data_IF_552351955276
#
_entry.id   IF_552351955276
#
_cell.length_a   1.000
_cell.length_b   1.000
_cell.length_c   1.000
_cell.angle_alpha   90.00
_cell.angle_beta   90.00
_cell.angle_gamma   90.00
#
_symmetry.space_group_name_H-M   'P 1'
#
loop_
_entity.id
_entity.type
_entity.pdbx_description
1 polymer ?
#
# COMPACT_ATOMS: atom_id res chain seq x y z
N UNK A 1 -14.69 6.93 -1.53
CA UNK A 1 -13.59 6.99 -0.87
C UNK A 1 -13.04 5.75 -1.25
N UNK A 2 -12.66 4.71 -0.43
CA UNK A 2 -12.61 3.14 -0.84
C UNK A 2 -13.28 2.78 -2.70
N UNK A 3 -14.24 2.96 -3.01
CA UNK A 3 -15.05 2.57 -4.00
C UNK A 3 -14.14 3.29 -4.79
N UNK A 4 -13.67 4.53 -5.32
CA UNK A 4 -12.86 5.48 -6.21
C UNK A 4 -11.33 5.02 -6.62
N UNK A 5 -10.59 3.94 -5.41
CA UNK A 5 -9.05 3.79 -5.63
C UNK A 5 -9.10 2.72 -5.81
N UNK A 6 -8.47 2.74 -7.34
CA UNK A 6 -8.78 1.37 -8.37
C UNK A 6 -7.79 0.51 -7.24
N UNK A 7 -6.10 0.53 -7.13
CA UNK A 7 -5.36 -0.24 -6.18
C UNK A 7 -6.25 -0.67 -5.43
N UNK A 8 -6.85 -0.31 -4.33
CA UNK A 8 -7.87 -0.37 -3.08
C UNK A 8 -8.70 -2.16 -3.75
N UNK A 9 -9.70 -1.56 -4.84
CA UNK A 9 -10.63 -2.37 -5.47
C UNK A 9 -9.68 -3.64 -5.91
N UNK A 10 -8.38 -3.67 -6.67
CA UNK A 10 -7.82 -4.89 -7.38
C UNK A 10 -7.23 -5.56 -6.28
N UNK A 11 -6.88 -4.92 -5.11
CA UNK A 11 -6.55 -6.02 -3.50
C UNK A 11 -7.38 -6.53 -2.52
N UNK A 12 -8.58 -5.76 -3.07
CA UNK A 12 -9.91 -6.68 -2.32
C UNK A 12 -10.02 -8.21 -3.26
N UNK A 13 -10.19 -7.80 -4.66
CA UNK A 13 -10.25 -9.15 -5.18
C UNK A 13 -9.60 -9.90 -5.14
N UNK A 14 -8.12 -9.50 -5.05
CA UNK A 14 -7.09 -10.64 -5.08
C UNK A 14 -7.16 -11.41 -3.90
N UNK A 15 -7.25 -10.69 -2.70
CA UNK A 15 -7.43 -11.08 -1.56
C UNK A 15 -8.58 -12.12 -1.59
N UNK A 16 -9.75 -11.73 -1.78
CA UNK A 16 -10.67 -12.85 -2.17
C UNK A 16 -10.77 -14.17 -3.00
N UNK A 17 -9.56 -13.70 -4.29
CA UNK A 17 -9.35 -15.09 -4.93
C UNK A 17 -8.13 -16.09 -4.15
N UNK A 18 -7.53 -15.10 -3.15
CA UNK A 18 -6.25 -15.92 -2.50
C UNK A 18 -6.77 -16.95 -1.29
N UNK A 19 -8.12 -16.60 -1.16
CA UNK A 19 -9.10 -17.18 0.13
C UNK A 19 -9.74 -19.20 -0.77
N UNK A 20 -9.25 -19.06 -2.23
CA UNK A 20 -10.09 -20.13 -3.10
C UNK A 20 -9.02 -21.42 -3.30
N UNK A 21 -7.30 -20.60 -2.63
CA UNK A 21 -6.46 -21.61 -3.17
C UNK A 21 -5.88 -22.16 -1.97
N UNK A 22 -5.93 -23.50 -2.76
CA UNK A 22 -5.52 -24.26 -1.47
C UNK A 22 -3.96 -24.68 -1.05
N UNK A 23 -3.79 -24.50 0.21
CA UNK A 23 -2.40 -24.50 0.41
C UNK A 23 -2.35 -25.13 1.86
N UNK A 24 -1.14 -25.77 2.10
CA UNK A 24 -0.65 -25.80 3.60
C UNK A 24 -1.14 -25.26 4.41
N UNK A 25 -2.03 -25.37 5.39
CA UNK A 25 -2.36 -24.88 6.87
C UNK A 25 -1.60 -23.51 7.63
N UNK A 26 -0.17 -23.44 7.40
CA UNK A 26 0.85 -22.51 7.52
C UNK A 26 0.81 -21.60 6.40
N UNK A 27 1.28 -21.65 5.43
CA UNK A 27 1.20 -20.76 3.97
C UNK A 27 -0.44 -20.01 3.63
N UNK A 28 -1.10 -21.01 3.79
CA UNK A 28 -3.01 -20.66 3.86
C UNK A 28 -3.16 -19.02 4.87
N UNK A 29 -2.23 -19.18 5.93
CA UNK A 29 -2.17 -17.99 7.09
C UNK A 29 -1.56 -16.97 6.64
N UNK A 30 -0.19 -17.42 5.94
CA UNK A 30 0.63 -16.35 5.40
C UNK A 30 -0.19 -15.57 4.63
N UNK A 31 -0.14 -16.30 3.20
CA UNK A 31 -0.70 -15.53 2.28
C UNK A 31 -2.44 -14.86 2.42
N UNK A 32 -3.08 -15.02 3.65
CA UNK A 32 -4.55 -14.78 4.03
C UNK A 32 -3.44 -12.96 4.56
N UNK A 33 -2.70 -13.26 5.72
CA UNK A 33 -2.33 -12.15 6.01
C UNK A 33 -1.57 -10.88 5.31
N UNK A 34 -0.81 -11.96 4.27
CA UNK A 34 0.37 -10.96 3.28
C UNK A 34 -0.79 -9.71 2.65
N UNK A 35 -1.81 -10.85 1.90
CA UNK A 35 -3.19 -10.17 0.74
C UNK A 35 -3.86 -9.40 1.61
N UNK A 36 -4.25 -9.68 2.65
CA UNK A 36 -5.17 -8.43 3.70
C UNK A 36 -4.12 -7.23 4.10
N UNK A 37 -2.77 -7.68 4.69
CA UNK A 37 -2.12 -6.56 4.19
C UNK A 37 -2.10 -5.26 3.27
N UNK A 38 -1.81 -5.83 2.28
CA UNK A 38 -2.05 -5.28 0.79
C UNK A 38 -3.26 -3.86 0.84
N UNK A 39 -4.48 -4.63 1.08
CA UNK A 39 -5.75 -3.52 1.05
C UNK A 39 -5.65 -2.85 2.19
N UNK A 40 -5.35 -3.12 3.59
CA UNK A 40 -5.18 -2.51 4.58
C UNK A 40 -4.53 -1.15 4.53
N UNK A 41 -3.17 -1.41 4.19
CA UNK A 41 -1.84 -0.18 3.34
C UNK A 41 -2.36 0.71 2.63
N UNK A 42 -3.35 0.17 1.52
CA UNK A 42 -4.10 0.93 1.02
C UNK A 42 -5.09 2.18 1.48
N UNK A 43 -5.86 1.45 1.92
CA UNK A 43 -7.17 2.17 2.49
C UNK A 43 -6.49 3.02 3.61
N UNK A 44 -5.30 2.71 4.17
CA UNK A 44 -4.72 3.60 5.13
C UNK A 44 -3.56 4.60 4.51
N UNK A 45 -3.24 4.36 3.59
CA UNK A 45 -2.63 5.65 2.51
C UNK A 45 -2.85 6.26 2.61
N UNK A 46 -4.87 5.87 2.01
CA UNK A 46 -6.10 7.18 1.26
C UNK A 46 -6.54 7.92 2.73
N UNK A 47 -6.06 7.85 3.70
CA UNK A 47 -6.51 9.17 4.90
C UNK A 47 -4.78 10.00 4.87
N UNK A 48 -3.81 10.04 4.21
CA UNK A 48 -2.75 10.41 4.69
C UNK A 48 -2.49 11.68 3.91
N UNK A 49 -2.40 12.84 4.60
CA UNK A 49 -2.29 14.30 4.21
C UNK A 49 -1.15 14.34 3.53
N UNK A 50 0.14 13.60 3.51
CA UNK A 50 1.27 13.97 2.55
C UNK A 50 1.87 13.50 1.72
N UNK A 51 2.57 13.33 0.94
CA UNK A 51 3.01 12.60 -0.08
C UNK A 51 4.01 11.59 0.74
N UNK A 52 5.01 11.73 1.70
CA UNK A 52 5.81 10.85 2.43
C UNK A 52 5.18 9.80 2.79
N UNK A 53 4.19 9.88 3.71
CA UNK A 53 3.43 9.14 4.67
C UNK A 53 2.60 8.42 3.93
N UNK A 54 1.94 8.95 2.72
CA UNK A 54 1.78 7.76 1.51
C UNK A 54 2.29 6.94 0.95
N UNK A 55 3.58 7.23 0.61
CA UNK A 55 4.69 6.56 -0.08
C UNK A 55 4.90 5.45 1.17
N UNK A 56 5.15 6.15 2.25
CA UNK A 56 5.32 4.51 3.27
C UNK A 56 4.56 3.53 3.43
N UNK A 57 3.35 3.83 3.46
CA UNK A 57 2.54 2.88 3.11
C UNK A 57 2.38 1.86 1.78
N UNK A 58 2.08 2.87 0.53
CA UNK A 58 2.60 1.99 -0.46
C UNK A 58 3.80 1.28 -0.60
N UNK A 59 5.11 1.46 -0.18
CA UNK A 59 6.23 0.38 0.05
C UNK A 59 5.76 -1.14 1.21
N UNK A 60 4.98 -0.60 2.32
CA UNK A 60 4.86 -1.94 2.99
C UNK A 60 3.94 -2.56 2.21
N UNK A 61 2.78 -2.10 1.49
CA UNK A 61 2.06 -2.86 0.75
C UNK A 61 2.73 -3.41 -0.62
N UNK A 62 3.56 -3.10 -1.00
CA UNK A 62 4.69 -3.40 -2.22
C UNK A 62 5.13 -4.47 -1.34
N UNK A 63 5.79 -4.56 -0.19
CA UNK A 63 6.40 -6.10 0.54
C UNK A 63 5.30 -6.99 0.57
N UNK A 64 4.23 -6.54 1.25
CA UNK A 64 3.20 -7.72 0.90
C UNK A 64 3.20 -8.53 -0.45
N UNK A 65 2.85 -7.39 -1.69
CA UNK A 65 2.64 -8.12 -2.88
C UNK A 65 3.51 -8.99 -3.07
N UNK A 66 4.87 -8.80 -3.00
CA UNK A 66 6.08 -9.98 -2.64
C UNK A 66 6.61 -11.14 -1.98
N UNK A 67 5.44 -11.29 -0.80
CA UNK A 67 5.29 -11.81 -0.03
C UNK A 67 4.25 -12.99 -0.54
N UNK A 68 3.12 -12.65 -0.38
CA UNK A 68 2.59 -13.53 -2.10
C UNK A 68 3.17 -13.68 -3.15
N UNK A 69 3.54 -13.21 -3.87
CA UNK A 69 3.84 -13.79 -5.29
C UNK A 69 5.06 -14.80 -4.59
N UNK A 70 6.07 -14.39 -3.88
CA UNK A 70 6.70 -15.44 -2.84
C UNK A 70 6.12 -17.20 -2.78
N UNK A 71 5.09 -16.97 -1.72
CA UNK A 71 4.08 -18.25 -1.28
C UNK A 71 3.52 -18.29 -2.69
N UNK A 72 2.78 -18.11 -3.53
CA UNK A 72 1.91 -18.51 -4.81
C UNK A 72 3.55 -19.41 -5.55
N UNK A 73 4.62 -18.85 -5.96
CA UNK A 73 5.54 -19.33 -6.42
C UNK A 73 6.21 -20.45 -6.15
N UNK A 74 6.81 -20.73 -4.72
CA UNK A 74 7.22 -22.13 -3.97
C UNK A 74 6.01 -22.88 -3.79
N UNK A 75 5.31 -22.84 -3.98
CA UNK A 75 3.79 -23.48 -3.80
C UNK A 75 2.90 -24.19 -5.31
N UNK A 76 4.08 -23.41 -6.52
CA UNK A 76 3.16 -23.72 -7.87
C UNK A 76 2.32 -23.62 -8.08
N UNK A 77 2.16 -22.41 -7.88
CA UNK A 77 0.50 -22.33 -7.94
C UNK A 77 -0.10 -21.60 -9.43
N UNK A 78 -1.26 -22.25 -10.45
CA UNK A 78 -1.12 -22.31 -11.51
C UNK A 78 -2.52 -21.07 -11.55
N UNK A 79 -2.68 -20.02 -10.82
CA UNK A 79 -3.84 -19.18 -10.86
C UNK A 79 -3.60 -18.33 -11.93
N UNK A 80 -4.34 -17.86 -13.28
CA UNK A 80 -4.05 -16.76 -14.04
C UNK A 80 -4.70 -15.71 -13.40
N UNK A 81 -5.87 -15.86 -12.95
CA UNK A 81 -6.67 -14.51 -12.34
C UNK A 81 -5.98 -14.05 -11.13
N UNK A 82 -5.01 -14.67 -10.02
CA UNK A 82 -4.24 -14.38 -8.62
C UNK A 82 -3.13 -13.79 -9.26
N UNK A 83 -2.27 -13.99 -10.59
CA UNK A 83 -1.08 -13.87 -11.05
C UNK A 83 -1.46 -12.23 -11.60
N UNK A 84 -2.21 -12.35 -12.56
CA UNK A 84 -3.17 -10.86 -12.96
C UNK A 84 -2.96 -9.93 -12.10
N UNK A 85 -4.06 -10.10 -11.10
CA UNK A 85 -4.11 -9.48 -10.13
C UNK A 85 -3.11 -8.56 -9.12
N UNK A 86 -2.31 -9.67 -8.98
CA UNK A 86 -0.92 -9.32 -8.38
C UNK A 86 0.31 -8.76 -9.07
N UNK A 87 0.10 -8.96 -10.26
CA UNK A 87 0.82 -8.11 -11.39
C UNK A 87 0.79 -6.64 -11.64
N UNK A 88 -0.66 -6.17 -11.60
CA UNK A 88 -1.69 -5.42 -11.65
C UNK A 88 -1.12 -4.56 -10.31
N UNK A 89 -1.40 -4.79 -9.44
CA UNK A 89 -1.37 -4.57 -7.60
C UNK A 89 0.47 -3.86 -7.63
N UNK A 90 1.46 -5.14 -8.22
CA UNK A 90 3.08 -4.89 -8.59
C UNK A 90 3.28 -3.34 -9.01
N UNK A 91 2.84 -3.46 -10.26
CA UNK A 91 3.21 -2.76 -11.00
C UNK A 91 2.39 -1.16 -10.78
N UNK A 92 1.21 -0.91 -10.01
CA UNK A 92 0.29 0.25 -9.47
C UNK A 92 1.62 0.52 -8.19
N UNK A 93 1.60 -0.37 -7.40
CA UNK A 93 2.50 -0.38 -6.08
C UNK A 93 3.33 0.65 -6.64
N UNK A 94 4.40 0.00 -7.27
CA UNK A 94 5.81 0.62 -7.79
C UNK A 94 5.55 2.25 -8.41
N UNK A 95 4.85 2.15 -9.10
CA UNK A 95 4.73 3.54 -9.91
C UNK A 95 4.24 4.86 -8.32
N UNK A 96 3.41 4.00 -7.68
CA UNK A 96 2.92 4.98 -6.49
C UNK A 96 4.34 5.11 -5.50
N UNK A 97 5.01 4.09 -5.17
CA UNK A 97 6.11 4.03 -4.13
C UNK A 97 7.38 5.25 -4.89
N UNK A 98 7.38 5.85 -6.22
CA UNK A 98 8.09 6.76 -6.88
C UNK A 98 7.58 8.16 -6.78
N UNK A 99 6.06 7.93 -6.23
CA UNK A 99 5.83 9.86 -6.11
C UNK A 99 6.76 10.41 -6.12
N UNK A 100 7.07 11.83 -5.97
CA UNK A 100 8.21 12.69 -5.44
C UNK A 100 7.72 13.25 -4.07
N UNK A 101 8.22 13.15 -3.06
CA UNK A 101 8.20 13.37 -1.60
C UNK A 101 8.36 14.45 -1.57
N UNK A 102 7.16 15.43 -2.14
CA UNK A 102 7.51 17.25 -1.72
C UNK A 102 7.72 17.31 -0.01
N UNK A 103 8.75 17.94 0.48
CA UNK A 103 9.48 18.30 1.44
C UNK A 103 8.54 19.50 2.30
N UNK A 104 6.93 19.53 2.53
CA UNK A 104 6.73 20.57 2.97
C UNK A 104 7.68 20.92 4.11
N UNK A 105 8.20 22.44 3.55
CA UNK A 105 8.52 23.18 4.76
C UNK A 105 7.92 23.73 5.53
N UNK A 106 8.14 23.39 6.84
CA UNK A 106 7.04 23.66 7.68
C UNK A 106 7.00 25.14 7.93
N UNK A 107 5.81 26.18 7.91
CA UNK A 107 5.98 27.87 7.94
C UNK A 107 6.72 27.49 9.14
N UNK A 108 8.15 28.16 8.77
CA UNK A 108 8.80 29.02 10.05
C UNK A 108 7.39 30.28 10.18
N UNK A 109 7.51 30.00 11.75
CA UNK A 109 6.75 31.14 12.37
C UNK A 109 7.99 32.13 12.55
N UNK A 110 8.02 32.81 11.67
CA UNK A 110 8.65 34.48 12.03
C UNK A 110 8.11 34.56 13.63
N UNK A 111 9.27 34.82 14.25
CA UNK A 111 9.11 35.64 15.93
C UNK A 111 9.90 37.19 15.50
N UNK A 112 9.12 37.91 14.52
CA UNK A 112 9.76 38.84 14.46
C UNK A 112 8.54 39.94 14.39
N UNK A 113 7.80 40.07 15.58
CA UNK A 113 6.59 41.26 15.75
C UNK A 113 6.41 41.31 17.05
N UNK A 114 7.29 41.40 18.06
CA UNK A 114 7.56 42.35 19.34
C UNK A 114 8.51 43.31 19.96
N UNK A 115 8.26 44.37 19.10
CA UNK A 115 9.37 45.17 19.39
C UNK A 115 9.18 46.55 18.25
N UNK A 116 7.89 46.94 18.83
CA UNK A 116 7.10 48.44 18.88
C UNK A 116 6.17 48.76 18.89
N UNK A 117 6.51 49.02 20.65
CA UNK A 117 5.33 50.27 21.00
C UNK A 117 5.80 50.68 22.39
N UNK A 118 7.27 51.38 22.11
CA UNK A 118 7.21 52.67 22.33
C UNK A 118 6.13 53.52 22.90
N UNK A 119 6.95 54.42 24.05
CA UNK A 119 6.67 55.62 24.69
C UNK A 119 6.13 55.23 26.00
#
# INVERSE_FOLDING_TARGET
MLKDFRAFQISKEFYQRCKTIKLPAFLRDQLARASSSIALNLAESSGKRTSRDRVRYYTMALGSVRECEAILEIENVQDPVAKDLLNQLGAILFKLCQIPVENTKVPQKTRDDAQEDRS
#
